data_IF_009605881896
#
_entry.id   IF_009605881896
#
_cell.length_a   1.000
_cell.length_b   1.000
_cell.length_c   1.000
_cell.angle_alpha   90.00
_cell.angle_beta   90.00
_cell.angle_gamma   90.00
#
_symmetry.space_group_name_H-M   'P 1'
#
loop_
_entity.id
_entity.type
_entity.pdbx_description
1 polymer ?
#
# COMPACT_ATOMS: atom_id res chain seq x y z
N UNK A 1 -20.64 16.17 6.81
CA UNK A 1 -20.34 15.41 7.78
C UNK A 1 -18.84 15.09 7.53
N UNK A 2 -17.80 15.52 8.53
CA UNK A 2 -16.64 15.39 8.71
C UNK A 2 -16.19 13.66 8.49
N UNK A 3 -15.25 13.38 8.19
CA UNK A 3 -14.58 11.98 8.33
C UNK A 3 -14.45 11.55 9.49
N UNK A 4 -14.96 10.04 9.74
CA UNK A 4 -14.02 9.49 10.76
C UNK A 4 -13.81 8.08 10.20
N UNK A 5 -12.01 7.90 10.50
CA UNK A 5 -11.87 6.66 9.87
C UNK A 5 -11.20 4.98 10.75
N UNK A 6 -11.41 4.99 9.91
CA UNK A 6 -11.08 3.39 10.92
C UNK A 6 -9.97 2.31 10.24
N UNK A 7 -8.57 2.66 10.38
CA UNK A 7 -7.61 1.94 9.63
C UNK A 7 -7.56 0.14 10.16
N UNK A 8 -7.41 -0.81 10.08
CA UNK A 8 -7.65 -1.96 9.88
C UNK A 8 -5.80 -2.45 9.71
N UNK A 9 -5.38 -2.82 10.77
CA UNK A 9 -3.85 -3.74 10.26
C UNK A 9 -3.13 -2.25 11.33
N UNK A 10 -2.05 -2.48 11.68
CA UNK A 10 -0.95 -1.47 13.00
C UNK A 10 0.20 -2.04 12.21
N UNK A 11 0.51 -2.64 11.12
CA UNK A 11 1.21 -2.93 10.22
C UNK A 11 2.14 -1.53 9.52
N UNK A 12 3.32 -1.70 9.18
CA UNK A 12 3.95 -0.25 8.24
C UNK A 12 3.24 0.19 7.44
N UNK A 13 2.46 0.17 6.53
CA UNK A 13 0.57 0.67 5.91
C UNK A 13 0.34 1.36 6.88
N UNK A 14 -0.41 0.57 7.83
CA UNK A 14 -1.74 1.04 8.41
C UNK A 14 -0.95 2.06 9.58
N UNK A 15 0.00 1.99 9.94
CA UNK A 15 0.81 2.94 10.96
C UNK A 15 1.15 4.38 10.44
N UNK A 16 1.33 4.36 8.60
CA UNK A 16 1.45 5.49 7.90
C UNK A 16 0.27 6.01 7.53
N UNK A 17 -0.93 5.15 7.29
CA UNK A 17 -2.26 5.16 7.19
C UNK A 17 -2.60 6.55 7.54
N UNK A 18 -2.75 5.95 9.23
CA UNK A 18 -3.28 6.45 10.31
C UNK A 18 -2.77 7.84 10.82
N UNK A 19 -1.69 7.77 10.45
CA UNK A 19 -0.67 9.14 10.96
C UNK A 19 -0.95 10.15 9.92
N UNK A 20 -1.21 9.90 8.15
CA UNK A 20 -1.82 11.08 7.64
C UNK A 20 -3.11 11.29 7.91
N UNK A 21 -3.90 10.63 8.14
CA UNK A 21 -5.33 10.97 8.72
C UNK A 21 -5.39 11.68 9.76
N UNK A 22 -4.80 11.37 10.77
CA UNK A 22 -4.04 12.21 11.69
C UNK A 22 -3.81 13.65 11.51
N UNK A 23 -2.81 13.81 10.98
CA UNK A 23 -1.90 14.78 10.44
C UNK A 23 -2.91 15.80 9.27
N UNK A 24 -3.97 15.48 8.98
CA UNK A 24 -4.98 16.19 8.38
C UNK A 24 -5.95 16.80 9.05
N UNK A 25 -5.91 16.13 10.52
CA UNK A 25 -7.02 16.29 11.61
C UNK A 25 -8.30 15.80 11.64
N UNK A 26 -8.32 15.06 10.77
CA UNK A 26 -9.51 14.01 10.37
C UNK A 26 -9.06 12.40 11.74
N UNK A 27 -10.26 12.59 12.65
CA UNK A 27 -10.74 11.35 13.81
C UNK A 27 -9.95 10.09 13.33
N UNK A 28 -9.10 9.25 13.32
CA UNK A 28 -8.85 7.56 13.14
C UNK A 28 -8.39 6.58 14.45
N UNK A 29 -9.09 5.79 14.28
CA UNK A 29 -8.87 4.51 15.11
C UNK A 29 -8.23 3.44 14.72
N UNK A 30 -6.82 2.97 15.33
CA UNK A 30 -6.32 2.15 14.46
C UNK A 30 -6.59 0.84 15.03
N UNK A 31 -6.86 0.00 14.38
CA UNK A 31 -7.39 -1.42 14.58
C UNK A 31 -6.20 -2.72 14.12
N UNK A 32 -5.89 -3.65 15.49
CA UNK A 32 -5.47 -4.56 15.26
C UNK A 32 -5.37 -5.57 16.77
N UNK A 33 -5.60 -7.07 15.96
CA UNK A 33 -5.35 -7.68 17.11
C UNK A 33 -4.63 -8.02 18.12
N UNK A 34 -3.27 -7.15 17.89
CA UNK A 34 -2.05 -7.00 18.95
C UNK A 34 -1.94 -6.21 19.04
N UNK A 35 -1.61 -5.98 20.58
CA UNK A 35 -1.86 -4.54 21.27
C UNK A 35 -0.47 -4.01 21.21
N UNK A 36 0.48 -5.34 21.39
CA UNK A 36 1.75 -4.65 21.24
C UNK A 36 2.19 -4.10 19.47
N UNK A 37 1.90 -4.55 18.68
CA UNK A 37 1.63 -3.69 17.38
C UNK A 37 0.91 -2.39 17.32
N UNK A 38 -0.08 -1.87 17.84
CA UNK A 38 -0.41 -1.40 18.05
C UNK A 38 -0.07 0.18 18.94
N UNK A 39 0.78 -0.40 20.44
CA UNK A 39 1.66 0.14 21.29
C UNK A 39 3.04 0.65 19.97
N UNK A 40 3.25 0.13 19.19
CA UNK A 40 4.62 -0.17 18.27
C UNK A 40 4.36 0.97 16.58
N UNK A 41 3.21 0.71 16.69
CA UNK A 41 2.71 2.03 15.54
C UNK A 41 2.76 3.38 16.09
N UNK A 42 2.11 3.36 17.10
CA UNK A 42 2.01 5.08 17.72
C UNK A 42 3.11 5.14 18.24
N UNK A 43 4.12 4.76 18.72
CA UNK A 43 5.73 5.33 18.76
C UNK A 43 6.33 5.94 18.00
N UNK A 44 5.92 4.45 16.92
CA UNK A 44 6.29 5.31 15.33
C UNK A 44 6.20 6.43 14.51
N UNK A 45 4.66 6.28 14.78
CA UNK A 45 3.99 7.71 14.42
C UNK A 45 4.56 8.76 14.96
N UNK A 46 4.64 8.67 16.55
CA UNK A 46 5.14 9.92 17.41
C UNK A 46 6.40 10.15 17.40
N UNK A 47 7.43 9.72 16.97
CA UNK A 47 8.95 9.25 16.56
C UNK A 47 8.73 10.07 15.21
N UNK A 48 7.78 9.58 14.08
CA UNK A 48 7.90 10.21 12.86
C UNK A 48 7.38 11.65 12.95
N UNK A 49 6.52 12.56 13.82
CA UNK A 49 6.31 13.74 14.04
C UNK A 49 7.50 14.03 14.61
N UNK A 50 8.08 13.57 15.49
CA UNK A 50 9.45 14.36 16.06
C UNK A 50 10.60 14.47 15.39
N UNK A 51 10.66 13.82 13.93
CA UNK A 51 11.34 14.31 12.93
C UNK A 51 11.29 15.64 12.31
N UNK A 52 9.68 14.97 11.45
CA UNK A 52 9.27 16.38 11.07
C UNK A 52 8.92 17.57 11.77
N UNK A 53 9.14 17.55 12.81
CA UNK A 53 9.56 19.08 13.99
C UNK A 53 10.62 19.49 13.90
N UNK A 54 11.63 18.49 13.98
CA UNK A 54 13.42 18.62 13.81
C UNK A 54 13.69 19.77 12.24
N UNK A 55 12.94 18.91 11.14
CA UNK A 55 13.35 19.51 9.90
C UNK A 55 12.63 20.76 9.34
N UNK A 56 11.53 21.15 10.69
CA UNK A 56 10.98 22.45 10.31
C UNK A 56 9.59 22.44 10.06
N UNK A 57 8.98 21.55 9.54
CA UNK A 57 7.90 20.70 8.53
C UNK A 57 6.80 20.65 9.15
N UNK A 58 6.77 21.18 10.53
CA UNK A 58 5.45 21.12 11.65
C UNK A 58 6.28 21.91 12.80
N UNK A 59 5.21 22.43 13.84
CA UNK A 59 5.53 22.58 15.54
C UNK A 59 5.09 21.72 15.80
N UNK A 60 5.56 21.66 17.53
CA UNK A 60 4.63 20.99 18.32
C UNK A 60 3.24 21.01 18.44
N UNK A 61 2.64 22.21 18.42
CA UNK A 61 1.38 22.35 18.91
C UNK A 61 0.60 21.37 17.30
N UNK A 62 1.04 21.74 15.73
CA UNK A 62 0.34 20.58 15.28
C UNK A 62 0.69 19.56 15.21
N UNK A 63 1.88 19.01 16.02
CA UNK A 63 1.66 17.35 16.42
C UNK A 63 0.64 17.00 17.38
N UNK A 64 1.22 17.50 18.43
CA UNK A 64 0.09 17.70 19.76
C UNK A 64 -1.41 17.37 19.38
N UNK A 65 -2.10 18.18 18.27
CA UNK A 65 -3.04 18.32 17.38
C UNK A 65 -3.45 17.01 16.61
N UNK A 66 -2.44 16.93 16.14
CA UNK A 66 -3.05 15.47 15.37
C UNK A 66 -2.44 14.22 15.98
N UNK A 67 -1.57 13.87 17.10
CA UNK A 67 -1.89 12.86 17.95
C UNK A 67 -3.56 12.89 19.02
N UNK A 68 -3.86 14.11 19.12
CA UNK A 68 -5.24 13.82 19.85
C UNK A 68 -6.30 13.32 18.86
N UNK A 69 -5.61 13.07 17.62
CA UNK A 69 -6.66 12.67 16.63
C UNK A 69 -6.66 10.57 16.51
N UNK A 70 -5.43 10.68 17.13
CA UNK A 70 -5.30 9.34 16.73
C UNK A 70 -5.73 8.37 17.95
N UNK A 71 -6.49 7.47 17.76
CA UNK A 71 -6.99 5.98 19.06
C UNK A 71 -6.43 4.68 18.67
N UNK A 72 -6.47 4.31 19.27
CA UNK A 72 -6.18 2.51 19.26
C UNK A 72 -7.08 1.55 19.94
N UNK A 73 -7.31 0.33 19.28
CA UNK A 73 -8.64 -0.59 19.43
C UNK A 73 -8.00 -2.00 19.10
N UNK A 74 -8.55 -2.66 20.19
CA UNK A 74 -8.26 -4.31 19.50
C UNK A 74 -9.11 -4.98 19.87
N UNK A 75 -10.80 -3.95 19.51
CA UNK A 75 -11.59 -4.50 19.42
C UNK A 75 -12.25 -4.06 17.53
N UNK A 76 -12.62 -5.39 16.74
CA UNK A 76 -12.86 -4.83 15.43
C UNK A 76 -14.11 -3.94 15.48
N UNK A 77 -15.30 -4.05 16.54
CA UNK A 77 -16.41 -3.62 16.50
C UNK A 77 -16.16 -2.30 16.60
N UNK A 78 -14.72 -1.50 17.00
CA UNK A 78 -15.05 -0.19 17.06
C UNK A 78 -14.89 1.02 15.64
N UNK A 79 -14.80 -0.47 14.61
CA UNK A 79 -15.18 0.43 13.40
C UNK A 79 -17.18 0.81 13.25
N UNK A 80 -17.86 1.09 14.15
CA UNK A 80 -18.77 1.17 13.82
C UNK A 80 -19.17 2.62 13.81
N UNK A 81 -18.81 3.13 13.79
CA UNK A 81 -18.81 5.05 13.66
C UNK A 81 -18.01 5.60 12.74
N UNK A 82 -17.02 4.67 11.98
CA UNK A 82 -16.23 4.78 10.83
C UNK A 82 -16.96 5.51 10.11
N UNK A 83 -17.06 6.40 9.27
CA UNK A 83 -17.82 6.56 7.80
C UNK A 83 -16.59 5.98 6.67
N UNK A 84 -15.63 5.61 6.78
CA UNK A 84 -14.48 5.21 6.05
C UNK A 84 -13.49 4.10 6.82
N UNK A 85 -13.68 2.96 6.31
CA UNK A 85 -12.66 1.76 7.07
C UNK A 85 -12.09 1.53 6.48
N UNK A 86 -10.09 2.29 6.44
CA UNK A 86 -9.02 1.42 5.19
C UNK A 86 -8.66 -0.11 5.84
N UNK A 87 -8.67 -0.78 5.34
CA UNK A 87 -7.82 -2.48 5.44
C UNK A 87 -6.32 -2.67 4.89
N UNK A 88 -5.64 -2.30 5.78
CA UNK A 88 -4.02 -2.62 5.51
C UNK A 88 -3.56 -3.68 6.11
N UNK A 89 -4.37 -4.96 6.43
CA UNK A 89 -3.86 -6.06 6.45
C UNK A 89 -2.47 -6.95 5.85
N UNK A 90 -2.57 -7.44 6.41
CA UNK A 90 -1.68 -8.66 5.36
C UNK A 90 -2.18 -8.89 4.29
N UNK A 91 -1.29 -9.30 3.17
CA UNK A 91 -1.61 -9.27 1.58
C UNK A 91 -2.02 -10.76 1.48
N UNK A 92 -3.49 -11.31 1.71
CA UNK A 92 -3.99 -12.78 1.81
C UNK A 92 -4.91 -12.60 1.62
N UNK A 93 -5.53 -13.14 0.32
CA UNK A 93 -6.51 -13.25 0.05
C UNK A 93 -7.45 -13.70 0.61
N UNK A 94 -7.64 -14.69 1.76
CA UNK A 94 -8.52 -15.19 2.58
C UNK A 94 -8.70 -14.61 4.14
N UNK A 95 -7.75 -13.51 3.96
CA UNK A 95 -7.68 -12.84 5.44
C UNK A 95 -8.33 -11.75 4.46
N UNK A 96 -8.04 -11.31 3.95
CA UNK A 96 -8.96 -9.94 3.42
C UNK A 96 -10.51 -10.54 3.48
N UNK A 97 -10.74 -11.19 2.72
CA UNK A 97 -12.29 -11.75 2.06
C UNK A 97 -12.60 -12.48 3.86
N UNK A 98 -12.28 -12.52 4.47
CA UNK A 98 -12.88 -12.88 6.04
C UNK A 98 -13.07 -11.18 6.70
N UNK A 99 -12.02 -10.81 6.64
CA UNK A 99 -12.04 -9.03 7.37
C UNK A 99 -13.09 -8.56 6.68
N UNK A 100 -13.20 -8.46 5.26
CA UNK A 100 -14.65 -7.57 4.41
C UNK A 100 -15.56 -7.96 4.62
N UNK A 101 -15.75 -9.64 5.40
CA UNK A 101 -17.01 -10.10 5.97
C UNK A 101 -17.78 -9.85 7.12
N UNK A 102 -16.51 -9.41 7.91
CA UNK A 102 -16.87 -8.80 9.30
C UNK A 102 -17.44 -7.86 9.35
N UNK A 103 -16.51 -6.80 8.30
CA UNK A 103 -16.42 -5.09 8.68
C UNK A 103 -18.21 -4.90 8.11
N UNK A 104 -18.52 -5.71 6.59
CA UNK A 104 -19.91 -5.93 6.25
C UNK A 104 -20.92 -5.91 7.69
N UNK A 105 -20.41 -6.38 8.32
CA UNK A 105 -21.21 -6.72 9.54
C UNK A 105 -21.25 -5.62 10.79
N UNK A 106 -20.45 -5.18 11.02
CA UNK A 106 -20.06 -4.46 11.97
C UNK A 106 -19.62 -3.25 11.70
N UNK A 107 -19.39 -2.74 10.33
CA UNK A 107 -19.50 -0.74 9.76
C UNK A 107 -20.71 -0.06 9.43
N UNK A 108 -21.41 0.94 10.02
CA UNK A 108 -21.84 1.47 9.29
C UNK A 108 -22.65 1.11 8.27
N UNK A 109 -24.19 1.10 8.03
CA UNK A 109 -24.88 0.88 6.67
C UNK A 109 -23.90 1.26 5.61
N UNK A 110 -23.75 2.96 5.96
CA UNK A 110 -23.18 3.90 4.62
C UNK A 110 -21.86 3.89 4.57
N UNK A 111 -20.71 3.21 5.38
CA UNK A 111 -19.22 3.20 5.30
C UNK A 111 -18.98 2.48 4.39
N UNK A 112 -17.96 3.63 3.90
CA UNK A 112 -17.07 3.10 2.82
C UNK A 112 -15.99 1.87 3.22
N UNK A 113 -16.11 1.13 2.79
CA UNK A 113 -15.29 -0.08 2.95
C UNK A 113 -13.99 0.12 1.98
N UNK A 114 -12.54 0.51 2.08
CA UNK A 114 -11.47 0.26 1.38
C UNK A 114 -10.68 -0.53 1.97
N UNK A 115 -9.66 -0.67 0.92
CA UNK A 115 -8.42 -1.73 0.84
C UNK A 115 -7.41 -1.37 0.80
N UNK A 116 -6.35 -1.36 1.12
CA UNK A 116 -4.54 -1.17 0.74
C UNK A 116 -4.36 -2.01 0.22
N UNK A 117 -4.52 -3.05 -0.92
CA UNK A 117 -4.08 -4.26 -1.22
C UNK A 117 -3.51 -3.72 -2.46
N UNK A 118 -2.16 -4.56 -2.60
CA UNK A 118 -1.71 -4.17 -4.04
C UNK A 118 -1.99 -4.57 -5.38
N UNK A 119 -2.85 -6.27 -5.19
CA UNK A 119 -3.00 -7.27 -5.65
C UNK A 119 -4.02 -7.94 -6.13
N UNK A 120 -4.89 -7.78 -5.20
CA UNK A 120 -5.74 -8.46 -4.63
C UNK A 120 -7.17 -7.87 -5.65
N UNK A 121 -7.94 -8.11 -6.35
CA UNK A 121 -9.11 -7.67 -6.85
C UNK A 121 -9.96 -7.28 -5.84
N UNK A 122 -10.09 -5.90 -6.16
CA UNK A 122 -11.17 -5.01 -5.60
C UNK A 122 -12.46 -5.38 -5.68
N UNK A 123 -13.15 -6.33 -6.61
CA UNK A 123 -13.85 -6.87 -7.29
C UNK A 123 -14.08 -8.25 -6.69
N UNK A 124 -13.67 -9.35 -6.49
CA UNK A 124 -13.46 -10.20 -5.22
C UNK A 124 -13.60 -10.09 -4.05
N UNK A 125 -13.33 -9.17 -3.63
CA UNK A 125 -13.29 -8.67 -2.01
C UNK A 125 -14.95 -7.63 -2.04
N UNK A 126 -15.37 -6.59 -2.95
CA UNK A 126 -16.57 -6.74 -2.57
C UNK A 126 -17.38 -7.53 -2.71
N UNK A 127 -17.31 -8.69 -3.54
CA UNK A 127 -18.31 -9.72 -3.51
C UNK A 127 -18.20 -10.75 -2.18
N UNK A 128 -17.46 -10.37 -1.54
CA UNK A 128 -17.97 -10.84 0.09
C UNK A 128 -18.50 -10.02 0.78
N UNK A 129 -19.28 -8.61 0.36
CA UNK A 129 -20.21 -7.72 1.33
C UNK A 129 -21.28 -8.19 0.93
N UNK A 130 -22.17 -7.31 1.45
CA UNK A 130 -23.75 -7.35 0.77
C UNK A 130 -24.04 -5.27 0.19
N UNK A 131 -22.63 -4.95 0.48
CA UNK A 131 -22.38 -3.62 -0.03
C UNK A 131 -21.77 -3.16 -1.20
N UNK A 132 -21.28 -4.29 -2.12
CA UNK A 132 -20.04 -3.83 -3.34
C UNK A 132 -20.23 -2.77 -3.63
N UNK A 133 -21.03 -1.86 -3.37
CA UNK A 133 -20.88 0.19 -4.10
C UNK A 133 -20.59 0.62 -3.54
N UNK A 134 -20.01 0.25 -2.27
CA UNK A 134 -19.58 1.00 -1.10
C UNK A 134 -17.77 0.33 -0.91
N UNK A 135 -17.51 -0.82 -1.95
CA UNK A 135 -16.03 -0.87 -1.66
C UNK A 135 -15.14 -0.58 -2.76
N UNK A 136 -13.84 -0.42 -2.45
CA UNK A 136 -12.87 0.73 -3.08
C UNK A 136 -11.74 0.45 -2.62
N UNK A 137 -10.49 0.25 -3.82
CA UNK A 137 -9.32 0.15 -3.61
C UNK A 137 -8.80 1.73 -3.31
N UNK A 138 -7.85 1.83 -1.98
CA UNK A 138 -7.11 3.34 -1.68
C UNK A 138 -5.66 2.38 -1.55
N UNK A 139 -5.15 2.09 -2.75
CA UNK A 139 -3.63 1.81 -2.48
C UNK A 139 -2.72 2.25 -2.23
N UNK A 140 -2.31 3.31 -1.08
CA UNK A 140 -1.18 3.89 -0.53
C UNK A 140 0.48 3.31 -0.94
N UNK A 141 1.19 4.44 -1.51
CA UNK A 141 2.53 3.99 -1.72
C UNK A 141 3.29 4.37 -0.22
N UNK A 142 4.61 3.22 0.02
CA UNK A 142 5.08 3.47 0.73
C UNK A 142 6.44 4.04 0.71
N UNK A 143 7.25 5.22 1.42
CA UNK A 143 6.44 4.88 2.79
C UNK A 143 5.26 6.47 3.32
N UNK A 144 4.15 5.80 3.84
CA UNK A 144 3.10 6.43 3.35
C UNK A 144 2.90 8.57 3.54
N UNK A 145 3.80 8.93 4.78
CA UNK A 145 3.77 10.30 5.28
C UNK A 145 4.61 10.82 4.09
N UNK A 146 5.17 10.15 3.35
CA UNK A 146 6.49 10.76 2.40
C UNK A 146 5.62 10.88 0.69
N UNK A 147 5.25 9.80 0.60
CA UNK A 147 4.93 9.36 -1.20
C UNK A 147 3.37 10.70 -1.54
N UNK A 148 3.44 11.10 -2.12
CA UNK A 148 2.10 11.80 -2.76
C UNK A 148 0.82 10.74 -3.19
N UNK A 149 1.31 9.94 -3.80
CA UNK A 149 0.39 8.99 -4.47
C UNK A 149 -0.68 8.67 -3.95
N UNK A 150 -2.21 8.50 -4.10
CA UNK A 150 -2.86 7.21 -3.97
C UNK A 150 -3.77 6.65 -4.99
N UNK A 151 -3.44 5.52 -5.50
CA UNK A 151 -4.06 5.06 -6.68
C UNK A 151 -5.68 4.46 -5.90
N UNK A 152 -6.87 4.78 -6.52
CA UNK A 152 -7.97 5.14 -6.25
C UNK A 152 -8.69 3.68 -7.00
N UNK A 153 -8.81 2.17 -6.86
CA UNK A 153 -8.97 1.63 -7.47
C UNK A 153 -10.38 1.07 -7.51
N UNK A 154 -11.19 1.65 -8.61
CA UNK A 154 -12.97 1.27 -8.91
C UNK A 154 -12.95 -0.05 -8.96
N UNK A 155 -13.71 -0.94 -8.07
CA UNK A 155 -14.41 -2.56 -8.99
C UNK A 155 -15.60 -1.99 -9.35
N UNK A 156 -15.67 -3.30 -10.36
CA UNK A 156 -16.87 -3.43 -11.25
C UNK A 156 -18.30 -3.37 -10.20
N UNK A 157 -18.65 -2.78 -9.34
CA UNK A 157 -19.97 -2.44 -8.46
C UNK A 157 -19.60 -1.09 -7.92
N UNK A 158 -18.62 -0.81 -7.56
CA UNK A 158 -18.05 0.17 -7.06
C UNK A 158 -19.13 1.76 -7.85
N UNK A 159 -19.75 2.25 -6.69
CA UNK A 159 -20.31 3.44 -6.76
C UNK A 159 -19.70 4.46 -7.25
N UNK A 160 -20.04 5.27 -8.60
CA UNK A 160 -19.74 7.30 -8.73
C UNK A 160 -19.40 7.73 -7.34
N UNK A 161 -20.69 7.88 -6.51
CA UNK A 161 -20.51 8.40 -5.40
C UNK A 161 -19.68 7.99 -4.41
N UNK A 162 -19.18 6.86 -4.30
CA UNK A 162 -18.21 6.04 -3.48
C UNK A 162 -16.48 6.30 -3.81
N UNK A 163 -16.61 6.42 -5.51
CA UNK A 163 -15.34 6.92 -5.96
C UNK A 163 -15.18 8.36 -5.28
N UNK A 164 -16.10 9.36 -5.78
CA UNK A 164 -16.36 11.12 -5.60
C UNK A 164 -15.67 10.92 -4.01
N UNK A 165 -16.55 10.32 -3.01
CA UNK A 165 -15.72 10.76 -1.34
C UNK A 165 -14.44 10.45 -1.52
N UNK A 166 -14.03 9.27 -1.84
CA UNK A 166 -12.85 8.39 -1.80
C UNK A 166 -11.48 9.29 -2.28
N UNK A 167 -12.06 10.25 -3.71
CA UNK A 167 -10.70 11.44 -3.93
C UNK A 167 -11.04 11.89 -3.76
N UNK A 168 -11.91 12.88 -2.71
CA UNK A 168 -12.42 13.84 -1.80
C UNK A 168 -11.43 13.73 -0.67
N UNK A 169 -11.42 12.50 -0.35
CA UNK A 169 -10.92 12.27 1.61
C UNK A 169 -9.17 12.27 0.80
N UNK A 170 -8.83 11.77 -0.41
CA UNK A 170 -7.79 11.45 -0.05
C UNK A 170 -6.75 12.76 -0.85
N UNK A 171 -7.58 14.34 -1.33
CA UNK A 171 -7.28 15.53 -1.18
C UNK A 171 -7.22 16.17 0.00
N UNK A 172 -7.75 15.91 0.91
CA UNK A 172 -7.75 16.33 2.03
C UNK A 172 -6.51 15.88 3.13
N UNK A 173 -6.12 14.67 2.61
CA UNK A 173 -5.28 13.49 3.21
C UNK A 173 -4.03 14.29 2.56
N UNK A 174 -3.77 15.32 1.83
CA UNK A 174 -2.20 16.13 1.43
C UNK A 174 -1.99 15.05 0.53
N UNK A 175 -3.13 14.06 -0.27
CA UNK A 175 -2.02 13.07 -1.11
C UNK A 175 -2.94 13.80 -3.00
N UNK A 176 -1.98 13.16 -3.75
CA UNK A 176 -2.74 13.33 -4.86
C UNK A 176 -3.23 11.81 -5.57
N UNK A 177 -4.62 11.80 -5.84
CA UNK A 177 -5.90 10.36 -6.14
C UNK A 177 -5.36 10.24 -7.43
N UNK A 178 -5.13 9.04 -8.18
CA UNK A 178 -5.34 8.74 -9.34
C UNK A 178 -6.52 7.68 -9.55
N UNK A 179 -7.04 8.03 -10.75
CA UNK A 179 -8.30 6.59 -10.59
C UNK A 179 -7.40 5.37 -11.68
N UNK A 180 -7.73 4.08 -11.19
CA UNK A 180 -7.25 2.85 -11.75
C UNK A 180 -8.86 1.95 -11.89
N UNK A 181 -8.64 1.30 -12.72
CA UNK A 181 -9.47 0.10 -12.83
C UNK A 181 -9.13 -0.96 -12.05
N UNK A 182 -10.06 -2.13 -12.02
CA UNK A 182 -8.95 -2.98 -11.12
C UNK A 182 -9.02 -3.89 -12.10
N UNK A 183 -8.00 -4.38 -12.84
CA UNK A 183 -6.68 -5.06 -13.29
C UNK A 183 -5.74 -5.27 -12.56
N UNK A 184 -5.15 -6.53 -12.92
CA UNK A 184 -4.11 -7.10 -11.89
C UNK A 184 -2.81 -6.28 -12.32
N UNK A 185 -2.56 -5.61 -11.15
CA UNK A 185 -1.52 -4.51 -10.41
C UNK A 185 -1.68 -3.06 -10.91
N UNK A 186 -2.71 -3.25 -11.28
CA UNK A 186 -3.58 -1.77 -11.29
C UNK A 186 -2.89 -1.30 -12.31
N UNK A 187 -2.19 0.46 -12.27
CA UNK A 187 -1.36 1.24 -12.94
C UNK A 187 -0.13 1.10 -12.56
N UNK A 188 0.09 0.94 -11.12
CA UNK A 188 1.82 1.11 -10.60
C UNK A 188 2.42 0.24 -11.17
N UNK A 189 2.01 -1.30 -10.88
CA UNK A 189 3.08 -2.43 -10.36
C UNK A 189 2.39 -2.84 -11.87
N UNK A 190 1.55 -2.63 -12.87
CA UNK A 190 1.45 -3.23 -13.91
C UNK A 190 2.49 -2.17 -14.91
N UNK A 191 2.69 -1.24 -14.49
CA UNK A 191 4.22 -0.80 -15.44
C UNK A 191 5.85 -1.32 -14.87
N UNK A 192 5.90 -0.69 -13.48
CA UNK A 192 6.77 -1.28 -12.60
C UNK A 192 7.47 -2.14 -12.90
N UNK A 193 6.76 -3.43 -12.56
CA UNK A 193 7.32 -4.66 -12.41
C UNK A 193 7.73 -5.71 -13.97
N UNK A 194 7.19 -4.82 -14.88
CA UNK A 194 7.42 -5.43 -16.09
C UNK A 194 9.23 -4.63 -16.76
N UNK A 195 9.08 -3.39 -16.13
CA UNK A 195 10.40 -2.65 -16.22
C UNK A 195 11.38 -3.13 -15.37
N UNK A 196 11.33 -3.97 -14.31
CA UNK A 196 12.67 -4.47 -13.37
C UNK A 196 12.51 -5.84 -13.90
N UNK A 197 11.30 -6.38 -14.54
CA UNK A 197 11.83 -8.11 -14.88
C UNK A 197 12.66 -7.64 -16.11
N UNK A 198 12.23 -6.79 -16.90
CA UNK A 198 13.07 -6.65 -18.01
C UNK A 198 14.35 -6.56 -17.97
N UNK A 199 14.78 -5.92 -16.82
CA UNK A 199 15.85 -5.32 -16.09
C UNK A 199 17.06 -6.61 -15.61
N UNK A 200 16.23 -7.07 -15.22
CA UNK A 200 16.57 -8.66 -14.52
C UNK A 200 16.73 -9.71 -15.86
N UNK A 201 16.38 -9.53 -16.99
CA UNK A 201 16.20 -10.89 -17.97
C UNK A 201 17.58 -9.88 -18.65
N UNK A 202 17.99 -8.76 -18.88
CA UNK A 202 19.21 -8.07 -19.42
C UNK A 202 20.23 -8.68 -18.33
N UNK A 203 19.98 -8.45 -17.11
CA UNK A 203 21.60 -9.09 -16.40
C UNK A 203 21.38 -10.69 -17.05
N UNK A 204 20.41 -11.58 -16.99
CA UNK A 204 20.42 -12.67 -16.95
C UNK A 204 20.97 -13.63 -18.61
N UNK A 205 20.68 -12.51 -19.76
CA UNK A 205 21.12 -12.99 -20.95
C UNK A 205 22.28 -11.91 -20.73
N UNK A 206 23.39 -11.60 -20.00
CA UNK A 206 24.56 -11.24 -20.28
C UNK A 206 24.75 -9.98 -21.29
N UNK A 207 23.27 -8.95 -21.28
CA UNK A 207 23.44 -7.77 -22.07
C UNK A 207 24.03 -6.80 -20.96
N UNK A 208 24.48 -6.72 -19.68
CA UNK A 208 25.03 -6.01 -18.96
C UNK A 208 24.98 -5.93 -17.66
N UNK A 209 25.89 -5.75 -16.81
CA UNK A 209 26.06 -5.97 -15.33
C UNK A 209 25.14 -5.35 -14.42
N UNK A 210 24.36 -5.53 -13.46
CA UNK A 210 23.49 -4.60 -12.67
C UNK A 210 23.87 -3.43 -12.52
N UNK A 211 25.04 -2.93 -12.40
CA UNK A 211 25.62 -1.58 -12.12
C UNK A 211 25.45 -1.11 -13.82
N UNK A 212 25.57 -1.56 -14.51
CA UNK A 212 25.46 -0.80 -16.06
C UNK A 212 24.33 -1.05 -16.18
N UNK A 213 23.49 -1.88 -16.19
CA UNK A 213 22.13 -1.50 -16.38
C UNK A 213 21.52 -0.38 -15.64
N UNK A 214 21.59 -0.42 -14.64
CA UNK A 214 21.10 0.80 -13.51
C UNK A 214 21.65 2.02 -13.70
N UNK A 215 22.78 2.44 -13.91
CA UNK A 215 23.16 3.48 -14.34
C UNK A 215 23.22 4.35 -16.12
N UNK A 216 22.56 3.09 -16.80
CA UNK A 216 21.73 3.62 -18.12
C UNK A 216 20.21 4.02 -17.94
N UNK A 217 19.43 3.57 -16.21
CA UNK A 217 18.40 3.87 -16.40
C UNK A 217 18.40 5.23 -15.60
N UNK A 218 19.03 5.26 -15.22
CA UNK A 218 19.58 6.72 -13.89
C UNK A 218 20.05 8.05 -15.03
N UNK A 219 21.05 7.59 -15.77
CA UNK A 219 21.64 8.62 -16.41
C UNK A 219 20.90 8.99 -17.83
N UNK A 220 20.55 7.92 -18.48
CA UNK A 220 20.16 7.81 -19.46
C UNK A 220 18.68 8.34 -19.78
N UNK A 221 17.96 7.48 -18.76
CA UNK A 221 16.26 7.57 -18.58
C UNK A 221 16.22 8.72 -17.32
N UNK A 222 16.80 9.02 -16.97
CA UNK A 222 16.52 10.12 -15.75
C UNK A 222 15.56 9.22 -14.61
N UNK A 223 16.04 8.28 -14.09
CA UNK A 223 14.98 7.67 -13.10
C UNK A 223 15.83 8.40 -11.65
N UNK A 224 15.30 8.42 -10.89
CA UNK A 224 16.05 8.70 -9.23
C UNK A 224 16.65 7.53 -9.09
N UNK A 225 16.43 6.33 -9.37
CA UNK A 225 16.99 4.86 -8.57
C UNK A 225 16.98 3.89 -10.02
N UNK A 226 17.57 3.45 -9.95
CA UNK A 226 18.26 2.42 -11.40
C UNK A 226 17.39 0.76 -11.21
N UNK A 227 16.41 0.05 -11.93
CA UNK A 227 15.42 -1.01 -11.83
C UNK A 227 15.91 -2.36 -10.67
N UNK A 228 17.40 -2.09 -10.86
CA UNK A 228 17.72 -3.27 -10.00
C UNK A 228 18.05 -2.88 -8.39
N UNK A 229 18.16 -2.13 -8.28
CA UNK A 229 18.20 -1.07 -6.89
C UNK A 229 17.40 -0.79 -5.91
N UNK A 230 15.76 -0.51 -7.04
CA UNK A 230 14.75 -0.33 -7.04
C UNK A 230 14.03 -1.91 -6.42
N UNK A 231 14.50 -2.75 -7.13
CA UNK A 231 13.56 -3.99 -6.88
C UNK A 231 14.27 -4.34 -5.80
N UNK A 232 15.89 -4.34 -5.15
CA UNK A 232 16.65 -4.68 -4.29
C UNK A 232 15.88 -3.94 -3.10
N UNK A 233 15.23 -2.78 -2.72
CA UNK A 233 14.92 -2.04 -2.13
C UNK A 233 13.07 -2.56 -1.85
N UNK A 234 12.75 -2.72 -2.50
CA UNK A 234 11.35 -3.50 -2.60
C UNK A 234 10.88 -4.85 -1.95
N UNK A 235 11.92 -5.63 -2.07
CA UNK A 235 12.04 -7.14 -2.24
C UNK A 235 11.97 -7.95 -2.83
N UNK A 236 13.04 -8.93 -3.82
CA UNK A 236 12.63 -9.65 -4.64
C UNK A 236 11.50 -10.49 -4.48
N UNK A 237 11.58 -11.32 -3.35
CA UNK A 237 9.84 -11.96 -3.58
C UNK A 237 9.18 -11.11 -3.57
N UNK A 238 8.80 -9.87 -2.73
CA UNK A 238 7.50 -9.26 -3.27
C UNK A 238 7.58 -8.73 -4.68
N UNK A 239 8.76 -8.43 -5.81
CA UNK A 239 8.77 -8.22 -7.32
C UNK A 239 8.36 -9.09 -7.29
N UNK A 240 8.87 -10.91 -7.33
CA UNK A 240 8.51 -12.45 -7.60
C UNK A 240 6.69 -12.44 -7.36
N UNK A 241 6.43 -12.29 -6.36
CA UNK A 241 4.74 -12.20 -5.74
C UNK A 241 4.14 -11.48 -6.85
N UNK A 242 4.45 -10.34 -7.17
CA UNK A 242 3.26 -9.58 -7.72
C UNK A 242 3.58 -9.49 -8.95
N UNK A 243 4.99 -10.01 -9.80
CA UNK A 243 5.02 -10.45 -11.28
C UNK A 243 4.38 -12.47 -11.48
N UNK A 244 3.97 -12.84 -10.52
CA UNK A 244 3.01 -14.20 -10.66
C UNK A 244 1.88 -13.78 -10.55
N UNK A 245 1.40 -12.83 -9.98
CA UNK A 245 0.15 -12.28 -9.95
C UNK A 245 -0.48 -11.70 -11.22
N UNK A 246 0.29 -10.85 -12.14
CA UNK A 246 0.55 -10.06 -13.40
C UNK A 246 0.43 -11.71 -13.95
N UNK A 247 1.12 -12.50 -14.10
CA UNK A 247 1.26 -13.09 -15.44
C UNK A 247 -0.14 -14.20 -14.93
N UNK A 248 -0.34 -14.87 -13.85
CA UNK A 248 -1.61 -15.54 -13.91
C UNK A 248 -3.00 -15.22 -14.13
N UNK A 249 -3.11 -13.79 -13.76
CA UNK A 249 -4.33 -12.78 -13.75
C UNK A 249 -4.50 -12.37 -15.27
N UNK A 250 -3.56 -12.06 -16.18
CA UNK A 250 -3.34 -11.74 -17.36
C UNK A 250 -3.58 -12.49 -18.46
N UNK A 251 -2.83 -13.62 -17.94
CA UNK A 251 -2.74 -15.29 -18.99
C UNK A 251 -1.67 -14.69 -20.01
N UNK A 252 -0.65 -13.53 -19.82
CA UNK A 252 0.23 -13.37 -21.10
C UNK A 252 2.09 -13.75 -21.02
N UNK A 253 2.02 -14.61 -21.38
CA UNK A 253 3.44 -14.63 -21.71
C UNK A 253 4.42 -13.92 -21.25
N UNK A 254 4.02 -12.51 -21.83
CA UNK A 254 4.97 -11.01 -21.41
C UNK A 254 4.99 -10.67 -20.30
N UNK A 255 4.62 -11.34 -19.04
CA UNK A 255 4.43 -11.17 -17.75
C UNK A 255 5.30 -11.98 -16.40
N UNK A 256 5.80 -13.33 -17.82
CA UNK A 256 6.27 -14.38 -16.95
C UNK A 256 7.39 -13.74 -16.25
N UNK A 257 7.50 -14.03 -14.81
CA UNK A 257 9.13 -13.96 -14.06
C UNK A 257 9.94 -14.36 -14.51
N UNK A 258 11.15 -13.49 -14.57
CA UNK A 258 12.40 -14.22 -14.83
C UNK A 258 13.15 -14.94 -14.24
N UNK A 259 13.91 -16.08 -14.48
CA UNK A 259 14.12 -17.53 -14.20
C UNK A 259 15.08 -16.99 -13.27
N UNK A 260 16.10 -15.65 -13.43
CA UNK A 260 17.11 -15.07 -12.38
C UNK A 260 16.63 -14.53 -11.08
N UNK A 261 15.14 -14.10 -11.73
CA UNK A 261 14.56 -13.56 -10.19
C UNK A 261 14.25 -14.74 -9.41
N UNK A 262 13.72 -15.67 -9.60
CA UNK A 262 12.98 -17.03 -9.16
C UNK A 262 14.24 -17.81 -8.32
N UNK A 263 15.70 -18.05 -9.15
CA UNK A 263 16.52 -18.77 -8.62
C UNK A 263 17.20 -17.29 -7.09
N UNK A 264 17.19 -16.27 -6.76
CA UNK A 264 17.61 -15.00 -6.31
C UNK A 264 16.76 -15.29 -5.06
N UNK A 265 15.41 -15.65 -5.31
CA UNK A 265 14.79 -15.70 -4.20
C UNK A 265 14.63 -17.04 -3.25
N UNK A 266 15.03 -18.15 -4.22
CA UNK A 266 15.16 -19.46 -4.12
C UNK A 266 16.63 -19.74 -3.14
N UNK A 267 17.17 -18.65 -3.56
CA UNK A 267 18.56 -18.59 -2.35
C UNK A 267 18.41 -17.72 -1.06
N UNK A 268 17.34 -17.00 -1.23
CA UNK A 268 17.16 -16.37 -0.08
C UNK A 268 18.24 -15.00 -0.36
N UNK A 269 18.37 -14.29 -1.79
CA UNK A 269 18.98 -12.91 -2.03
C UNK A 269 17.74 -11.99 -2.60
N UNK A 270 17.22 -11.80 -0.90
CA UNK A 270 15.82 -10.99 -1.09
C UNK A 270 15.94 -9.52 -1.36
N UNK A 271 17.29 -9.31 -1.06
CA UNK A 271 17.50 -7.00 -1.61
C UNK A 271 17.76 -7.18 0.17
N UNK A 272 17.78 -5.52 0.07
CA UNK A 272 18.24 -5.15 1.25
C UNK A 272 17.78 -5.83 2.64
N UNK A 273 17.08 -5.87 2.14
CA UNK A 273 16.12 -6.40 4.01
C UNK A 273 16.80 -8.12 4.03
N UNK A 274 17.35 -8.91 3.41
CA UNK A 274 18.21 -10.01 3.73
C UNK A 274 19.88 -9.65 3.47
N UNK A 275 20.39 -8.21 3.19
CA UNK A 275 21.67 -7.68 3.34
C UNK A 275 22.49 -7.92 1.67
N UNK A 276 21.69 -8.75 1.08
CA UNK A 276 21.84 -9.54 -0.33
C UNK A 276 20.72 -9.52 -1.40
N UNK A 277 20.86 -8.72 -2.61
CA UNK A 277 19.96 -9.11 -3.87
C UNK A 277 21.03 -8.96 -5.25
N UNK A 278 20.56 -7.78 -6.04
CA UNK A 278 21.40 -7.81 -7.04
C UNK A 278 22.85 -7.11 -6.22
N UNK A 279 22.60 -6.43 -5.36
CA UNK A 279 23.62 -5.84 -4.45
C UNK A 279 23.71 -6.32 -3.27
N UNK A 280 24.92 -6.66 -2.77
CA UNK A 280 25.07 -6.64 -1.46
C UNK A 280 25.25 -5.41 -0.44
N UNK A 281 24.63 -5.05 0.85
CA UNK A 281 24.34 -4.31 2.01
C UNK A 281 24.84 -4.31 3.40
#
# INVERSE_FOLDING_TARGET
MSDVIAVIGAGQMGNGIAHVCAAAGIPVTMIDVSAEALAKAKATIEKNFDRQIKKGAIDAAARDAALSKLSTSTDLGSVSTATVVIEAATENVQLKFKIFGELDRLAGTGAILATNTSSISITEIAAKTQRPELVIGMHFMNPVPVMQLIEIIRGLATSDATLAHTVALSKALGKTPVEASDYPGFIANRVLLPMINEAVFCVMEGVGTPEAVDTVMKLGMNHPMGPLALADLIGLDTCLAILEVLHTGLGDSKYRPCPLLRKYVAAGWLGRKSGRGFYTY
#
